data_IF_810975094210
#
_entry.id   IF_810975094210
#
_cell.length_a   1.000
_cell.length_b   1.000
_cell.length_c   1.000
_cell.angle_alpha   90.00
_cell.angle_beta   90.00
_cell.angle_gamma   90.00
#
_symmetry.space_group_name_H-M   'P 1'
#
loop_
_entity.id
_entity.type
_entity.pdbx_description
1 polymer ?
#
# COMPACT_ATOMS: atom_id res chain seq x y z
N UNK A 1 59.14 -30.86 -5.04
CA UNK A 1 59.72 -32.39 -5.75
C UNK A 1 60.69 -32.76 -5.42
N UNK A 2 60.47 -33.89 -4.18
CA UNK A 2 61.57 -34.42 -3.12
C UNK A 2 62.46 -35.90 -3.62
N UNK A 3 63.58 -35.41 -3.93
CA UNK A 3 64.26 -36.57 -3.61
C UNK A 3 64.08 -37.20 -2.70
N UNK A 4 63.79 -38.81 -3.15
CA UNK A 4 64.12 -40.18 -2.12
C UNK A 4 64.60 -41.28 -3.32
N UNK A 5 65.50 -40.98 -3.57
CA UNK A 5 66.34 -42.49 -4.11
C UNK A 5 66.36 -43.42 -2.73
N UNK A 6 65.60 -44.14 -2.73
CA UNK A 6 65.75 -45.42 -1.80
C UNK A 6 66.36 -46.57 -2.26
N UNK A 7 67.98 -46.01 -1.42
CA UNK A 7 69.16 -47.26 -2.14
C UNK A 7 68.86 -48.39 -1.34
N UNK A 8 67.83 -49.02 -1.37
CA UNK A 8 67.55 -50.36 -0.65
C UNK A 8 67.64 -51.53 -1.48
N UNK A 9 69.18 -51.90 -1.00
CA UNK A 9 69.43 -53.63 -1.42
C UNK A 9 68.37 -54.07 -1.38
N UNK A 10 67.91 -54.95 -2.07
CA UNK A 10 66.48 -54.83 -2.31
C UNK A 10 66.36 -56.26 -1.34
N UNK A 11 65.31 -56.34 -0.25
CA UNK A 11 65.49 -56.92 1.06
C UNK A 11 65.12 -58.67 0.35
N UNK A 12 65.05 -58.99 -0.81
CA UNK A 12 65.18 -60.63 -0.85
C UNK A 12 66.73 -61.04 -1.11
N UNK A 13 67.64 -59.92 -1.37
CA UNK A 13 69.34 -60.35 -1.81
C UNK A 13 69.75 -60.82 -0.29
N UNK A 14 69.39 -59.69 0.93
CA UNK A 14 70.01 -60.30 2.31
C UNK A 14 68.61 -61.29 3.09
N UNK A 15 68.00 -61.70 2.69
CA UNK A 15 66.76 -62.67 2.83
C UNK A 15 68.07 -63.94 2.53
N UNK A 16 68.13 -64.15 1.46
CA UNK A 16 68.37 -64.94 0.31
C UNK A 16 70.17 -65.60 1.48
N UNK A 17 70.63 -64.71 1.15
CA UNK A 17 72.13 -64.93 1.72
C UNK A 17 72.36 -65.17 3.34
N UNK A 18 70.78 -64.95 4.15
CA UNK A 18 71.24 -65.42 5.76
C UNK A 18 70.66 -66.44 5.72
N UNK A 19 69.81 -67.49 4.55
CA UNK A 19 69.42 -68.71 4.60
C UNK A 19 70.85 -69.82 4.44
N UNK A 20 71.47 -69.34 3.24
CA UNK A 20 72.83 -69.49 2.47
C UNK A 20 73.74 -70.09 3.55
N UNK A 21 73.96 -68.80 4.32
CA UNK A 21 74.88 -68.98 5.79
C UNK A 21 74.22 -69.60 6.19
N UNK A 22 73.55 -70.36 6.31
CA UNK A 22 73.00 -72.00 7.61
C UNK A 22 72.59 -72.96 6.67
N UNK A 23 73.20 -73.18 5.58
CA UNK A 23 73.67 -74.38 4.71
C UNK A 23 72.33 -74.94 4.50
N UNK A 24 71.30 -74.14 3.83
CA UNK A 24 69.80 -74.13 3.34
C UNK A 24 70.18 -74.29 1.67
N UNK A 25 70.04 -75.59 1.14
CA UNK A 25 70.18 -75.52 -0.68
C UNK A 25 69.18 -74.54 -1.06
N UNK A 26 70.54 -73.75 -1.91
CA UNK A 26 70.16 -72.31 -3.03
C UNK A 26 68.18 -72.43 -3.76
N UNK A 27 67.93 -74.01 -3.98
CA UNK A 27 66.87 -74.09 -5.49
C UNK A 27 65.43 -73.86 -3.44
N UNK A 28 65.75 -74.49 -2.61
CA UNK A 28 64.76 -74.63 -1.79
C UNK A 28 64.43 -73.01 -1.64
N UNK A 29 65.63 -72.67 -0.94
CA UNK A 29 65.39 -70.87 -0.97
C UNK A 29 64.53 -69.95 -1.58
N UNK A 30 64.88 -70.29 -2.67
CA UNK A 30 64.75 -69.22 -4.11
C UNK A 30 62.79 -70.26 -4.56
N UNK A 31 62.60 -71.22 -4.48
CA UNK A 31 61.18 -71.66 -4.40
C UNK A 31 60.55 -70.91 -2.96
N UNK A 32 61.10 -71.04 -1.95
CA UNK A 32 60.36 -70.07 -0.90
C UNK A 32 60.17 -69.13 -1.07
N UNK A 33 61.40 -67.89 -1.49
CA UNK A 33 60.80 -66.77 -1.59
C UNK A 33 60.43 -66.54 -3.06
N UNK A 34 60.46 -67.22 -3.63
CA UNK A 34 59.59 -66.94 -5.03
C UNK A 34 58.34 -67.30 -4.56
N UNK A 35 57.60 -67.99 -3.88
CA UNK A 35 56.45 -68.31 -3.55
C UNK A 35 56.10 -67.76 -2.64
N UNK A 36 56.35 -67.08 -1.57
CA UNK A 36 56.66 -65.75 -0.97
C UNK A 36 56.35 -64.08 -1.38
N UNK A 37 56.96 -64.10 -2.93
CA UNK A 37 56.57 -63.41 -3.54
C UNK A 37 55.44 -63.37 -4.13
N UNK A 38 55.22 -64.14 -5.05
CA UNK A 38 53.83 -64.61 -5.88
C UNK A 38 52.70 -64.23 -4.82
N UNK A 39 52.76 -64.88 -3.45
CA UNK A 39 51.44 -64.72 -2.60
C UNK A 39 51.38 -63.12 -2.33
N UNK A 40 52.21 -62.36 -1.97
CA UNK A 40 52.23 -61.05 -1.59
C UNK A 40 51.64 -60.51 -2.99
N UNK A 41 52.22 -60.88 -4.25
CA UNK A 41 52.04 -59.93 -5.19
C UNK A 41 49.92 -60.29 -5.38
N UNK A 42 49.65 -61.75 -5.68
CA UNK A 42 48.11 -61.97 -5.89
C UNK A 42 47.33 -61.35 -4.64
N UNK A 43 47.78 -61.02 -3.57
CA UNK A 43 47.80 -60.69 -2.30
C UNK A 43 46.89 -58.97 -2.80
N UNK A 44 47.88 -58.73 -3.04
CA UNK A 44 47.97 -57.19 -3.46
C UNK A 44 47.22 -55.97 -4.54
N UNK A 45 47.06 -57.80 -5.23
CA UNK A 45 46.54 -57.22 -6.80
C UNK A 45 44.79 -57.75 -6.71
N UNK A 46 44.52 -58.41 -5.50
CA UNK A 46 43.08 -58.95 -4.91
C UNK A 46 42.61 -57.38 -4.11
N UNK A 47 43.28 -57.10 -3.43
CA UNK A 47 43.33 -55.52 -2.98
C UNK A 47 42.73 -54.57 -3.51
N UNK A 48 44.05 -54.16 -4.56
CA UNK A 48 44.03 -53.32 -5.78
C UNK A 48 42.37 -53.45 -6.43
N UNK A 49 42.17 -54.85 -6.95
CA UNK A 49 41.22 -54.81 -7.54
C UNK A 49 39.60 -54.56 -6.70
N UNK A 50 39.82 -54.91 -5.64
CA UNK A 50 38.40 -54.33 -4.72
C UNK A 50 38.35 -53.15 -4.40
N UNK A 51 39.43 -52.64 -4.20
CA UNK A 51 39.45 -50.96 -4.19
C UNK A 51 39.03 -49.92 -5.24
N UNK A 52 39.76 -50.27 -6.43
CA UNK A 52 38.84 -49.95 -8.26
C UNK A 52 37.52 -50.12 -7.93
N UNK A 53 36.95 -51.25 -7.68
CA UNK A 53 35.43 -51.20 -7.65
C UNK A 53 34.93 -50.62 -6.16
N UNK A 54 35.43 -50.09 -5.47
CA UNK A 54 34.49 -49.97 -4.02
C UNK A 54 34.77 -47.88 -5.01
N UNK A 55 35.75 -47.64 -4.82
CA UNK A 55 36.16 -46.43 -6.15
C UNK A 55 35.01 -45.83 -7.18
N UNK A 56 34.37 -46.78 -8.01
CA UNK A 56 33.82 -46.86 -8.93
C UNK A 56 32.56 -46.89 -8.72
N UNK A 57 32.36 -47.12 -7.78
CA UNK A 57 30.93 -47.42 -6.93
C UNK A 57 30.39 -46.11 -6.16
N UNK A 58 31.82 -45.71 -5.56
CA UNK A 58 31.24 -44.30 -4.91
C UNK A 58 31.36 -43.09 -6.01
N UNK A 59 32.54 -42.80 -7.08
CA UNK A 59 32.13 -42.21 -8.13
C UNK A 59 30.56 -42.52 -8.75
N UNK A 60 30.16 -43.43 -9.16
CA UNK A 60 28.55 -43.44 -9.69
C UNK A 60 27.69 -43.27 -8.64
N UNK A 61 28.08 -43.01 -7.54
CA UNK A 61 27.09 -42.83 -6.25
C UNK A 61 26.62 -41.42 -6.22
N UNK A 62 28.10 -41.23 -6.07
CA UNK A 62 28.53 -39.35 -6.67
C UNK A 62 27.83 -39.19 -7.47
N UNK A 63 27.98 -39.21 -8.79
CA UNK A 63 27.50 -39.20 -10.33
C UNK A 63 26.45 -38.97 -10.22
N UNK A 64 25.47 -39.94 -9.58
CA UNK A 64 23.56 -39.70 -9.28
C UNK A 64 23.19 -39.12 -8.37
N UNK A 65 24.05 -38.91 -7.62
CA UNK A 65 23.97 -37.44 -6.36
C UNK A 65 23.52 -36.11 -7.07
N UNK A 66 24.97 -36.06 -8.15
CA UNK A 66 24.89 -34.84 -8.70
C UNK A 66 23.63 -34.78 -9.59
N UNK A 67 23.24 -35.87 -10.67
CA UNK A 67 22.28 -35.74 -11.18
C UNK A 67 20.80 -35.39 -10.60
N UNK A 68 20.68 -35.85 -9.86
CA UNK A 68 19.62 -35.60 -8.67
C UNK A 68 19.52 -34.07 -8.29
N UNK A 69 20.60 -33.35 -7.64
CA UNK A 69 20.67 -31.96 -7.49
C UNK A 69 20.67 -31.26 -8.56
N UNK A 70 20.42 -31.56 -9.99
CA UNK A 70 20.83 -30.51 -11.26
C UNK A 70 19.22 -30.84 -11.37
N UNK A 71 18.34 -31.99 -11.33
CA UNK A 71 16.88 -32.39 -11.40
C UNK A 71 16.31 -31.64 -10.40
N UNK A 72 16.85 -30.97 -9.34
CA UNK A 72 16.10 -30.68 -8.43
C UNK A 72 16.44 -28.83 -8.33
N UNK A 73 17.44 -28.33 -9.32
CA UNK A 73 17.89 -27.17 -9.35
C UNK A 73 17.06 -26.41 -10.70
N UNK A 74 17.09 -27.21 -11.80
CA UNK A 74 15.86 -27.01 -12.83
C UNK A 74 14.48 -26.83 -12.40
N UNK A 75 14.08 -27.80 -11.29
CA UNK A 75 12.54 -27.81 -10.81
C UNK A 75 12.15 -26.44 -9.85
N UNK A 76 13.48 -25.70 -9.24
CA UNK A 76 13.24 -24.80 -8.56
C UNK A 76 13.58 -23.61 -9.31
N UNK A 77 14.15 -23.54 -10.29
CA UNK A 77 14.12 -22.27 -11.28
C UNK A 77 13.02 -22.37 -11.98
N UNK A 78 12.21 -23.64 -12.23
CA UNK A 78 11.16 -23.27 -13.08
C UNK A 78 9.89 -22.83 -12.36
N UNK A 79 10.10 -23.50 -10.82
CA UNK A 79 8.87 -22.70 -10.23
C UNK A 79 9.18 -21.24 -9.46
N UNK A 80 10.26 -20.61 -9.49
CA UNK A 80 10.68 -19.33 -9.33
C UNK A 80 10.39 -18.63 -10.49
N UNK A 81 10.81 -18.59 -11.56
CA UNK A 81 10.04 -17.99 -12.42
C UNK A 81 8.51 -17.77 -13.29
N UNK A 82 7.86 -18.85 -12.52
CA UNK A 82 6.22 -18.65 -12.94
C UNK A 82 6.01 -18.28 -11.68
N UNK A 83 6.11 -18.12 -10.45
CA UNK A 83 5.80 -17.03 -9.51
C UNK A 83 6.16 -16.01 -9.41
N UNK A 84 7.32 -15.48 -10.45
CA UNK A 84 7.80 -14.47 -10.37
C UNK A 84 6.87 -13.83 -11.87
N UNK A 85 6.65 -14.63 -12.62
CA UNK A 85 5.26 -13.90 -13.62
C UNK A 85 4.06 -14.09 -13.18
N UNK A 86 3.79 -14.82 -12.27
CA UNK A 86 2.37 -14.36 -11.88
C UNK A 86 2.06 -13.18 -10.70
N UNK A 87 2.95 -12.89 -9.86
CA UNK A 87 3.39 -12.02 -9.05
C UNK A 87 3.38 -10.96 -10.20
N UNK A 88 4.25 -10.61 -11.29
CA UNK A 88 4.60 -9.81 -12.29
C UNK A 88 2.90 -9.07 -13.06
N UNK A 89 2.61 -10.12 -13.25
CA UNK A 89 1.07 -9.97 -13.86
C UNK A 89 0.03 -9.71 -13.04
N UNK A 90 -0.54 -10.00 -11.62
CA UNK A 90 -1.14 -9.99 -10.59
C UNK A 90 -1.16 -8.67 -10.21
N UNK A 91 0.24 -8.36 -9.67
CA UNK A 91 0.35 -6.36 -9.65
C UNK A 91 0.40 -5.42 -10.81
N UNK A 92 0.27 -6.07 -11.89
CA UNK A 92 -0.27 -5.04 -13.15
C UNK A 92 -1.80 -5.05 -13.12
N UNK A 93 -2.39 -5.99 -12.87
CA UNK A 93 -3.77 -5.96 -13.08
C UNK A 93 -4.42 -5.19 -12.00
N UNK A 94 -3.96 -5.56 -10.47
CA UNK A 94 -4.23 -4.71 -9.17
C UNK A 94 -4.00 -3.41 -9.66
N UNK A 95 -3.02 -2.85 -10.14
CA UNK A 95 -2.30 -1.72 -10.29
C UNK A 95 -3.69 -1.24 -11.71
N UNK A 96 -3.57 -1.90 -12.11
CA UNK A 96 -4.49 -1.19 -13.61
C UNK A 96 -6.12 -1.04 -13.23
N UNK A 97 -6.58 -1.70 -11.97
CA UNK A 97 -7.76 -1.77 -11.39
C UNK A 97 -7.96 -0.55 -10.86
N UNK A 98 -7.16 -0.58 -9.66
CA UNK A 98 -6.93 0.71 -8.45
C UNK A 98 -6.64 2.03 -9.48
N UNK A 99 -6.02 2.05 -10.70
CA UNK A 99 -5.95 3.46 -11.02
C UNK A 99 -7.26 3.87 -12.10
N UNK A 100 -8.06 2.88 -12.55
CA UNK A 100 -9.60 2.52 -12.96
C UNK A 100 -10.60 3.00 -12.02
N UNK A 101 -10.55 2.54 -10.81
CA UNK A 101 -11.48 3.15 -9.38
C UNK A 101 -10.98 4.54 -8.79
N UNK A 102 -9.80 4.78 -9.10
CA UNK A 102 -9.57 6.33 -9.01
C UNK A 102 -9.88 6.93 -9.87
N UNK A 103 -9.99 6.86 -11.23
CA UNK A 103 -10.80 7.77 -12.57
C UNK A 103 -12.05 8.04 -12.02
N UNK A 104 -12.52 6.44 -11.50
CA UNK A 104 -14.26 6.51 -11.81
C UNK A 104 -14.33 7.35 -10.26
N UNK A 105 -13.88 7.49 -9.32
CA UNK A 105 -13.86 8.12 -8.12
C UNK A 105 -14.11 9.77 -8.23
N UNK A 106 -13.01 10.13 -9.10
CA UNK A 106 -12.50 11.57 -9.34
C UNK A 106 -13.94 11.90 -10.50
N UNK A 107 -14.39 11.22 -11.13
CA UNK A 107 -15.83 11.46 -12.20
C UNK A 107 -16.53 12.06 -11.38
N UNK A 108 -17.26 10.98 -10.32
CA UNK A 108 -17.85 11.03 -9.13
C UNK A 108 -17.97 12.20 -7.98
N UNK A 109 -16.89 12.24 -8.12
CA UNK A 109 -16.51 13.59 -6.63
C UNK A 109 -16.56 14.92 -7.83
N UNK A 110 -16.53 15.06 -9.28
CA UNK A 110 -16.71 16.20 -9.84
C UNK A 110 -18.40 16.33 -10.65
N UNK A 111 -18.65 15.50 -10.81
CA UNK A 111 -20.71 15.18 -10.47
C UNK A 111 -20.97 15.79 -9.68
N UNK A 112 -20.54 15.37 -8.08
CA UNK A 112 -20.80 15.50 -6.95
C UNK A 112 -20.82 16.99 -6.97
N UNK A 113 -19.98 17.53 -7.27
CA UNK A 113 -19.74 19.18 -7.16
C UNK A 113 -20.15 20.23 -7.95
N UNK A 114 -20.14 19.27 -9.43
CA UNK A 114 -20.87 20.58 -10.36
C UNK A 114 -23.01 20.26 -9.73
N UNK A 115 -22.96 19.51 -9.28
CA UNK A 115 -23.98 19.02 -9.12
C UNK A 115 -24.54 20.27 -7.71
N UNK A 116 -23.89 20.20 -6.59
CA UNK A 116 -24.30 21.23 -5.42
C UNK A 116 -23.81 22.87 -5.79
N UNK A 117 -22.75 22.95 -6.83
CA UNK A 117 -22.65 24.16 -7.67
C UNK A 117 -23.82 24.62 -8.18
N UNK A 118 -24.33 23.71 -8.91
CA UNK A 118 -25.43 24.07 -9.73
C UNK A 118 -27.27 23.96 -8.51
N UNK A 119 -27.06 23.31 -7.10
CA UNK A 119 -28.19 23.46 -5.64
C UNK A 119 -28.18 25.22 -5.25
N UNK A 120 -26.75 25.41 -5.29
CA UNK A 120 -26.19 26.49 -4.42
C UNK A 120 -26.60 27.68 -5.89
N UNK A 121 -26.26 28.04 -6.59
CA UNK A 121 -26.94 28.91 -7.44
C UNK A 121 -28.79 28.96 -7.56
N UNK A 122 -29.37 27.99 -7.30
CA UNK A 122 -30.97 27.99 -7.28
C UNK A 122 -31.42 28.28 -6.10
N UNK A 123 -30.72 28.02 -5.03
CA UNK A 123 -30.73 28.77 -3.62
C UNK A 123 -30.90 30.00 -3.97
N UNK A 124 -29.55 30.76 -3.79
CA UNK A 124 -29.21 32.33 -4.23
C UNK A 124 -30.70 32.55 -5.07
N UNK A 125 -30.89 32.46 -6.42
CA UNK A 125 -31.97 32.87 -7.02
C UNK A 125 -32.71 32.65 -6.22
N UNK A 126 -33.69 32.13 -4.95
CA UNK A 126 -34.84 31.70 -4.94
C UNK A 126 -34.92 33.08 -3.72
N UNK A 127 -33.43 33.27 -2.97
CA UNK A 127 -32.98 33.88 -1.89
C UNK A 127 -33.39 35.30 -2.36
N UNK A 128 -33.07 35.89 -3.72
CA UNK A 128 -32.72 36.90 -4.43
C UNK A 128 -34.21 37.20 -4.70
N UNK A 129 -35.45 36.34 -5.52
CA UNK A 129 -36.47 36.36 -5.02
C UNK A 129 -37.48 36.85 -3.95
N UNK A 130 -36.78 36.20 -2.89
CA UNK A 130 -37.90 36.40 -2.16
C UNK A 130 -37.68 37.34 -1.26
N UNK A 131 -36.56 38.37 -1.31
CA UNK A 131 -35.74 39.43 -1.14
C UNK A 131 -36.31 40.75 -1.73
N UNK A 132 -36.58 40.22 -2.92
CA UNK A 132 -37.40 41.29 -3.82
C UNK A 132 -38.55 41.16 -3.65
N UNK A 133 -39.67 40.24 -3.06
CA UNK A 133 -40.87 40.54 -2.60
C UNK A 133 -41.23 40.89 -1.53
N UNK A 134 -40.24 40.55 -0.80
CA UNK A 134 -39.97 41.38 1.15
C UNK A 134 -39.79 42.66 0.50
N UNK A 135 -39.01 42.98 0.29
CA UNK A 135 -38.95 44.66 -0.01
C UNK A 135 -40.03 45.19 -0.58
N UNK A 136 -40.51 45.10 -1.68
CA UNK A 136 -42.04 45.17 -2.49
C UNK A 136 -43.14 45.16 -1.30
N UNK A 137 -43.24 44.21 -0.95
CA UNK A 137 -44.69 44.06 0.95
C UNK A 137 -43.70 45.68 1.61
N UNK A 138 -42.67 45.15 2.16
CA UNK A 138 -42.07 46.31 2.88
C UNK A 138 -42.90 47.42 2.50
N UNK A 139 -41.96 48.36 1.31
CA UNK A 139 -42.40 49.49 0.77
C UNK A 139 -43.96 49.54 0.31
N UNK A 140 -45.45 48.75 0.20
CA UNK A 140 -46.65 49.23 0.43
C UNK A 140 -46.97 49.10 1.47
N UNK A 141 -46.32 47.92 2.69
CA UNK A 141 -46.75 48.89 3.84
C UNK A 141 -46.79 49.66 4.54
N UNK A 142 -45.77 50.52 4.42
CA UNK A 142 -45.16 51.86 4.50
C UNK A 142 -46.03 52.61 3.82
N UNK A 143 -46.09 52.44 2.59
CA UNK A 143 -47.35 53.32 1.55
C UNK A 143 -48.65 53.57 2.27
N UNK A 144 -48.89 52.19 2.39
CA UNK A 144 -50.73 52.31 3.53
C UNK A 144 -50.44 52.87 4.95
N UNK A 145 -49.24 52.59 5.45
CA UNK A 145 -49.03 53.07 7.03
C UNK A 145 -49.02 54.88 6.69
N UNK A 146 -48.71 55.47 5.81
CA UNK A 146 -48.46 56.59 4.91
C UNK A 146 -50.13 57.17 5.40
N UNK A 147 -51.02 56.34 3.89
CA UNK A 147 -52.10 57.11 3.65
C UNK A 147 -52.90 56.95 4.97
N UNK A 148 -53.24 56.04 5.86
CA UNK A 148 -54.07 55.92 7.17
C UNK A 148 -53.67 56.96 7.61
N UNK A 149 -52.28 57.55 8.43
CA UNK A 149 -51.74 58.49 8.95
C UNK A 149 -52.12 60.18 8.68
N UNK A 150 -52.55 59.94 7.01
CA UNK A 150 -52.53 61.22 6.32
C UNK A 150 -54.23 61.23 6.42
N UNK A 151 -54.86 60.60 6.57
CA UNK A 151 -56.20 60.32 6.27
C UNK A 151 -56.64 60.54 8.02
N UNK A 152 -56.09 60.01 8.83
CA UNK A 152 -56.25 60.31 10.27
C UNK A 152 -56.32 61.46 10.78
N UNK A 153 -54.97 62.26 9.86
CA UNK A 153 -54.62 63.66 10.41
C UNK A 153 -55.46 64.78 9.43
N UNK A 154 -55.70 64.64 8.70
CA UNK A 154 -57.24 64.88 8.26
C UNK A 154 -58.41 65.33 8.73
N UNK A 155 -58.92 64.32 9.23
CA UNK A 155 -60.26 63.45 9.72
C UNK A 155 -60.36 64.33 11.05
N UNK A 156 -59.22 64.33 11.44
CA UNK A 156 -58.57 65.05 13.55
C UNK A 156 -59.35 66.35 13.04
N UNK A 157 -58.24 67.33 11.92
CA UNK A 157 -58.20 68.56 11.90
C UNK A 157 -59.44 68.34 11.69
N UNK A 158 -60.61 68.03 10.64
CA UNK A 158 -61.99 68.82 10.19
C UNK A 158 -63.05 68.81 11.21
N UNK A 159 -62.92 67.41 12.55
CA UNK A 159 -63.28 67.54 13.44
C UNK A 159 -62.92 68.62 14.45
N UNK A 160 -61.75 68.97 14.43
CA UNK A 160 -61.51 69.68 15.83
C UNK A 160 -61.55 71.13 14.75
N UNK A 161 -61.51 71.71 13.65
CA UNK A 161 -61.59 73.10 12.90
C UNK A 161 -62.35 73.72 14.14
N UNK A 162 -63.90 73.80 14.00
CA UNK A 162 -64.70 74.01 13.98
C UNK A 162 -64.77 74.05 15.73
N UNK A 163 -64.21 73.39 16.66
CA UNK A 163 -64.20 73.84 18.00
C UNK A 163 -63.46 75.31 18.08
N UNK A 164 -62.12 74.85 17.30
CA UNK A 164 -61.17 76.40 17.28
C UNK A 164 -61.82 77.33 17.28
N UNK A 165 -62.81 77.95 16.31
CA UNK A 165 -63.63 78.55 15.96
C UNK A 165 -64.60 79.14 17.24
N UNK A 166 -65.15 78.33 17.83
CA UNK A 166 -66.55 78.52 18.25
C UNK A 166 -65.35 78.44 20.08
N UNK A 167 -64.23 77.60 20.29
CA UNK A 167 -64.13 78.58 21.60
C UNK A 167 -63.14 80.17 21.38
N UNK A 168 -62.88 80.55 20.07
CA UNK A 168 -62.30 81.97 19.72
C UNK A 168 -63.34 82.68 20.11
N UNK A 169 -64.68 82.78 20.00
CA UNK A 169 -65.61 83.81 19.79
C UNK A 169 -66.27 83.44 21.32
N UNK A 170 -66.20 82.22 21.81
CA UNK A 170 -66.90 81.74 23.07
C UNK A 170 -66.46 81.91 24.62
N UNK A 171 -65.26 81.90 24.64
CA UNK A 171 -64.27 81.90 25.88
C UNK A 171 -64.08 83.69 26.40
N UNK A 172 -63.94 83.92 25.09
CA UNK A 172 -63.82 85.64 25.43
C UNK A 172 -65.09 86.18 26.44
N UNK A 173 -66.27 85.71 25.42
CA UNK A 173 -67.52 86.35 25.69
C UNK A 173 -67.66 85.88 27.04
N UNK A 174 -68.27 84.40 27.25
CA UNK A 174 -67.96 83.86 28.98
C UNK A 174 -66.98 84.45 29.64
N UNK A 175 -65.94 84.59 29.76
CA UNK A 175 -65.06 85.43 30.36
C UNK A 175 -64.67 86.78 30.66
N UNK A 176 -64.98 87.46 29.92
CA UNK A 176 -65.51 89.22 29.68
C UNK A 176 -66.77 89.09 30.46
N UNK A 177 -67.96 88.24 30.24
CA UNK A 177 -69.19 88.32 31.23
C UNK A 177 -69.15 88.08 32.36
N UNK A 178 -68.55 87.17 33.34
CA UNK A 178 -67.82 86.63 34.28
C UNK A 178 -67.01 88.10 34.99
N UNK A 179 -66.09 88.27 34.54
CA UNK A 179 -65.29 89.66 35.33
C UNK A 179 -65.89 91.01 35.00
N UNK A 180 -67.11 91.00 34.36
CA UNK A 180 -67.88 92.30 34.68
C UNK A 180 -69.19 92.34 35.77
N UNK A 181 -69.87 90.95 36.26
CA UNK A 181 -70.51 90.24 37.13
C UNK A 181 -69.44 90.78 38.34
N UNK A 182 -68.04 90.35 38.23
CA UNK A 182 -67.81 90.53 39.66
C UNK A 182 -67.39 91.66 40.33
N UNK A 183 -67.33 92.99 39.02
CA UNK A 183 -67.11 94.18 39.51
C UNK A 183 -68.46 95.15 39.58
N UNK A 184 -69.41 94.29 39.86
CA UNK A 184 -70.80 95.06 40.45
C UNK A 184 -71.17 94.44 41.90
#
# INVERSE_FOLDING_TARGET
MSNFACEAKPKYEYVKQVFLDKDFPEDVVDYVLLRSSNYVYENLESSMSMLEKEMNKARDEFRSGIGKLDERIGKLDEKVEKVRSELSAEIKTVRSELKGEIVKLDERIEKVRSELKGEIVKLDERIGKLDEKINTNHKELIGLFKEIRSENNSHIKSLIYPFYWILGIFIPSVVGMFLYLLQK
#
